data_IF_261505419597
#
_entry.id   IF_261505419597
#
_cell.length_a   1.000
_cell.length_b   1.000
_cell.length_c   1.000
_cell.angle_alpha   90.00
_cell.angle_beta   90.00
_cell.angle_gamma   90.00
#
_symmetry.space_group_name_H-M   'P 1'
#
loop_
_entity.id
_entity.type
_entity.pdbx_description
1 polymer ?
#
# COMPACT_ATOMS: atom_id res chain seq x y z
N UNK A 1 25.62 -11.62 -14.86
CA UNK A 1 25.75 -11.98 -13.88
C UNK A 1 24.56 -11.59 -12.51
N UNK A 2 24.15 -10.09 -13.25
CA UNK A 2 22.59 -9.53 -11.94
C UNK A 2 21.46 -10.77 -12.52
N UNK A 3 21.28 -10.69 -14.10
CA UNK A 3 19.98 -11.98 -14.23
C UNK A 3 19.76 -12.91 -13.21
N UNK A 4 21.19 -13.74 -12.72
CA UNK A 4 21.01 -14.97 -11.80
C UNK A 4 20.82 -14.57 -10.40
N UNK A 5 20.77 -13.45 -9.97
CA UNK A 5 20.70 -13.48 -8.81
C UNK A 5 18.94 -12.86 -8.33
N UNK A 6 18.57 -11.69 -9.41
CA UNK A 6 17.07 -11.66 -9.72
C UNK A 6 16.09 -12.90 -10.01
N UNK A 7 16.74 -13.47 -10.69
CA UNK A 7 15.50 -14.80 -10.62
C UNK A 7 15.66 -15.63 -9.34
N UNK A 8 16.98 -16.21 -8.62
CA UNK A 8 16.98 -16.91 -7.21
C UNK A 8 16.36 -15.87 -5.77
N UNK A 9 16.03 -14.94 -6.12
CA UNK A 9 15.51 -13.72 -5.36
C UNK A 9 14.16 -14.16 -5.72
N UNK A 10 13.23 -14.12 -7.15
CA UNK A 10 12.49 -14.28 -7.32
C UNK A 10 11.50 -15.40 -6.99
N UNK A 11 12.56 -16.83 -6.98
CA UNK A 11 12.29 -18.22 -6.76
C UNK A 11 11.55 -18.37 -5.24
N UNK A 12 12.88 -17.62 -4.53
CA UNK A 12 12.88 -17.80 -2.79
C UNK A 12 11.57 -17.57 -2.37
N UNK A 13 11.17 -15.65 -3.10
CA UNK A 13 10.07 -14.92 -2.65
C UNK A 13 8.96 -15.99 -3.04
N UNK A 14 8.97 -16.64 -3.96
CA UNK A 14 7.73 -17.47 -4.60
C UNK A 14 7.31 -18.47 -3.44
N UNK A 15 8.14 -19.36 -3.19
CA UNK A 15 8.50 -20.39 -2.19
C UNK A 15 7.91 -19.87 -0.71
N UNK A 16 7.89 -18.59 -0.43
CA UNK A 16 7.81 -18.55 0.90
C UNK A 16 6.45 -17.73 0.88
N UNK A 17 6.18 -17.02 -0.07
CA UNK A 17 4.49 -16.50 -0.24
C UNK A 17 3.63 -17.39 -0.58
N UNK A 18 3.93 -18.32 -1.41
CA UNK A 18 3.13 -19.04 -1.87
C UNK A 18 3.50 -21.04 -1.92
N UNK A 19 3.73 -21.56 -0.72
CA UNK A 19 4.20 -22.70 -0.50
C UNK A 19 3.05 -23.91 -1.02
N UNK A 20 3.49 -24.72 -2.20
CA UNK A 20 3.24 -25.67 -2.65
C UNK A 20 2.24 -25.00 -4.09
N UNK A 21 2.10 -23.76 -4.51
CA UNK A 21 1.64 -23.71 -5.58
C UNK A 21 2.22 -23.67 -6.95
N UNK A 22 2.20 -24.06 -7.96
CA UNK A 22 3.03 -24.30 -9.07
C UNK A 22 3.18 -23.00 -9.52
N UNK A 23 4.32 -22.40 -10.06
CA UNK A 23 4.98 -21.18 -10.77
C UNK A 23 4.17 -21.33 -11.87
N UNK A 24 3.59 -22.16 -12.38
CA UNK A 24 2.95 -21.85 -14.17
C UNK A 24 1.73 -21.61 -13.94
N UNK A 25 0.90 -22.09 -12.43
CA UNK A 25 -0.34 -21.89 -12.48
C UNK A 25 -0.52 -20.45 -12.06
N UNK A 26 0.35 -19.62 -11.17
CA UNK A 26 0.43 -18.53 -10.56
C UNK A 26 0.96 -17.74 -12.62
N UNK A 27 1.78 -18.05 -13.17
CA UNK A 27 2.10 -17.16 -14.42
C UNK A 27 0.90 -17.49 -15.21
N UNK A 28 -0.19 -18.35 -15.56
CA UNK A 28 -1.08 -18.69 -15.89
C UNK A 28 -2.18 -17.43 -15.51
N UNK A 29 -2.45 -17.34 -14.31
CA UNK A 29 -3.77 -16.49 -14.02
C UNK A 29 -3.24 -15.18 -13.78
N UNK A 30 -1.72 -14.65 -14.06
CA UNK A 30 -1.31 -13.36 -14.65
C UNK A 30 -1.53 -13.03 -16.43
N UNK A 31 -1.50 -13.91 -16.82
CA UNK A 31 -1.66 -14.46 -18.34
C UNK A 31 -3.14 -13.98 -18.87
N UNK A 32 -3.83 -14.30 -17.79
CA UNK A 32 -5.27 -14.24 -18.12
C UNK A 32 -6.00 -12.95 -18.27
N UNK A 33 -4.99 -12.69 -16.88
CA UNK A 33 -5.60 -11.24 -16.41
C UNK A 33 -5.53 -9.71 -17.47
N UNK A 34 -6.18 -9.23 -18.02
CA UNK A 34 -6.67 -8.63 -19.40
C UNK A 34 -6.29 -7.43 -18.72
N UNK A 35 -6.71 -6.47 -17.09
CA UNK A 35 -6.89 -5.27 -16.85
C UNK A 35 -6.00 -5.60 -15.22
N UNK A 36 -5.70 -4.53 -14.63
CA UNK A 36 -5.19 -4.23 -13.23
C UNK A 36 -6.36 -4.78 -12.73
N UNK A 37 -7.44 -4.29 -12.51
CA UNK A 37 -8.41 -5.06 -11.56
C UNK A 37 -8.39 -6.10 -11.43
N UNK A 38 -8.46 -7.21 -12.72
CA UNK A 38 -8.49 -8.38 -12.96
C UNK A 38 -7.60 -9.29 -12.42
N UNK A 39 -5.99 -8.30 -12.27
CA UNK A 39 -4.88 -8.74 -11.99
C UNK A 39 -4.94 -8.96 -10.60
N UNK A 40 -5.40 -7.81 -10.10
CA UNK A 40 -5.52 -8.08 -8.30
C UNK A 40 -6.64 -9.29 -8.33
N UNK A 41 -7.78 -8.96 -8.41
CA UNK A 41 -8.87 -9.98 -8.27
C UNK A 41 -8.28 -11.59 -8.33
N UNK A 42 -8.13 -11.79 -9.33
CA UNK A 42 -7.84 -13.44 -9.71
C UNK A 42 -6.61 -14.14 -9.14
N UNK A 43 -5.48 -12.60 -8.60
CA UNK A 43 -3.98 -13.16 -8.17
C UNK A 43 -4.05 -13.13 -6.78
N UNK A 44 -3.70 -11.20 -6.22
CA UNK A 44 -3.75 -10.73 -4.95
C UNK A 44 -4.63 -10.79 -4.07
N UNK A 45 -5.72 -11.18 -4.57
CA UNK A 45 -7.52 -11.40 -3.52
C UNK A 45 -7.00 -13.06 -3.23
N UNK A 46 -6.89 -13.92 -3.87
CA UNK A 46 -6.84 -15.25 -3.80
C UNK A 46 -5.41 -15.28 -2.53
N UNK A 47 -4.86 -14.84 -3.24
CA UNK A 47 -3.44 -14.76 -2.16
C UNK A 47 -4.00 -14.14 -0.51
N UNK A 48 -4.12 -12.64 -0.58
CA UNK A 48 -4.47 -12.89 0.46
C UNK A 48 -5.58 -13.09 1.46
N UNK A 49 -6.74 -13.39 0.63
CA UNK A 49 -7.58 -13.88 1.21
C UNK A 49 -7.44 -15.47 1.72
N UNK A 50 -6.49 -16.39 1.36
CA UNK A 50 -6.03 -17.62 2.04
C UNK A 50 -4.85 -17.36 3.25
N UNK A 51 -4.19 -16.29 3.41
CA UNK A 51 -3.26 -16.02 3.96
C UNK A 51 -4.03 -15.47 5.00
N UNK A 52 -5.37 -14.58 5.09
CA UNK A 52 -6.03 -14.39 6.73
C UNK A 52 -6.83 -15.18 6.85
N UNK A 53 -6.95 -16.17 6.19
CA UNK A 53 -7.93 -17.47 6.49
C UNK A 53 -7.15 -18.56 7.25
N UNK A 54 -5.72 -18.63 6.98
CA UNK A 54 -4.65 -19.31 7.44
C UNK A 54 -3.86 -18.81 8.56
N UNK A 55 -3.98 -17.42 9.29
CA UNK A 55 -3.30 -17.04 9.97
C UNK A 55 -4.35 -16.04 11.27
N UNK A 56 -5.81 -16.52 10.98
CA UNK A 56 -6.19 -15.14 11.43
C UNK A 56 -7.28 -15.94 11.75
N UNK A 57 -8.26 -15.39 12.47
CA UNK A 57 -9.86 -15.31 13.03
C UNK A 57 -10.81 -15.09 11.80
N UNK A 58 -10.45 -14.20 11.04
CA UNK A 58 -10.97 -13.36 10.09
C UNK A 58 -10.66 -11.89 9.65
N UNK A 59 -11.19 -11.40 9.07
CA UNK A 59 -11.31 -9.74 8.35
C UNK A 59 -12.51 -9.40 8.98
N UNK A 60 -12.62 -7.93 9.57
CA UNK A 60 -13.71 -7.66 9.71
C UNK A 60 -13.96 -5.91 9.31
N UNK A 61 -15.20 -5.57 8.75
CA UNK A 61 -15.04 -4.31 8.08
C UNK A 61 -16.55 -3.61 8.47
N UNK A 62 -16.12 -2.62 9.13
CA UNK A 62 -17.28 -1.88 10.20
C UNK A 62 -17.39 -0.51 9.45
N UNK A 63 -18.65 -0.50 9.78
CA UNK A 63 -19.14 1.27 9.21
C UNK A 63 -19.56 1.43 7.66
N UNK A 64 -19.53 -0.13 6.98
CA UNK A 64 -19.45 -0.15 5.59
C UNK A 64 -20.75 0.80 5.02
N UNK A 65 -22.07 0.79 5.59
CA UNK A 65 -23.21 1.23 5.23
C UNK A 65 -23.41 2.21 5.24
N UNK A 66 -22.80 3.38 5.53
CA UNK A 66 -22.72 4.55 5.37
C UNK A 66 -21.93 4.92 4.01
N UNK A 67 -21.51 3.89 3.05
CA UNK A 67 -20.70 4.56 2.10
C UNK A 67 -21.37 4.48 0.92
N UNK A 68 -21.86 5.41 0.11
CA UNK A 68 -21.87 4.83 -1.02
C UNK A 68 -21.55 4.09 -2.21
N UNK A 69 -21.43 3.00 -2.67
CA UNK A 69 -20.75 1.66 -3.79
C UNK A 69 -20.69 2.43 -4.93
N UNK A 70 -21.32 3.51 -6.05
CA UNK A 70 -21.23 4.22 -6.20
C UNK A 70 -20.59 5.34 -6.55
N UNK A 71 -19.86 5.50 -5.60
CA UNK A 71 -18.58 6.77 -5.12
C UNK A 71 -17.03 6.34 -5.14
N UNK A 72 -16.05 7.05 -5.67
CA UNK A 72 -15.22 6.77 -5.40
C UNK A 72 -14.58 7.36 -4.04
N UNK A 73 -13.89 6.88 -3.31
CA UNK A 73 -13.21 7.33 -1.57
C UNK A 73 -11.22 7.22 -1.67
N UNK A 74 -10.97 8.41 -1.13
CA UNK A 74 -9.53 8.69 -0.47
C UNK A 74 -9.10 7.96 0.73
N UNK A 75 -9.40 6.59 1.11
CA UNK A 75 -8.82 5.91 2.29
C UNK A 75 -7.55 6.26 2.73
N UNK A 76 -8.00 7.00 4.00
CA UNK A 76 -6.70 7.62 4.80
C UNK A 76 -6.52 6.93 5.72
N UNK A 77 -5.89 5.92 6.15
CA UNK A 77 -5.66 5.02 7.42
C UNK A 77 -3.89 5.37 7.48
N UNK A 78 -4.16 4.99 9.45
CA UNK A 78 -2.91 4.55 9.80
C UNK A 78 -2.18 3.62 8.90
N UNK A 79 -0.70 3.79 9.10
CA UNK A 79 -0.09 2.30 8.69
C UNK A 79 0.58 1.27 9.31
N UNK A 80 0.32 -0.17 9.84
CA UNK A 80 0.98 -0.76 10.39
C UNK A 80 2.00 -2.02 9.48
N UNK A 81 1.09 -1.97 8.27
CA UNK A 81 2.14 -2.73 7.44
C UNK A 81 2.19 -2.58 5.71
N UNK A 82 3.16 -2.76 5.17
CA UNK A 82 3.71 -2.56 3.66
C UNK A 82 2.71 -3.15 2.71
N UNK A 83 2.22 -4.45 2.96
CA UNK A 83 1.19 -4.60 2.04
C UNK A 83 0.16 -5.16 2.53
N UNK A 84 -0.20 -5.35 3.96
CA UNK A 84 -1.13 -6.05 4.29
C UNK A 84 -2.82 -4.86 4.70
N UNK A 85 -2.14 -3.54 4.67
CA UNK A 85 -2.68 -2.77 5.17
C UNK A 85 -3.80 -2.76 3.88
N UNK A 86 -3.36 -1.81 2.86
CA UNK A 86 -3.99 -1.88 1.77
C UNK A 86 -4.40 -3.21 0.81
N UNK A 87 -4.13 -4.22 1.19
CA UNK A 87 -4.27 -5.66 0.37
C UNK A 87 -5.38 -6.25 1.46
N UNK A 88 -5.49 -5.95 2.36
CA UNK A 88 -7.17 -6.66 3.12
C UNK A 88 -7.88 -5.76 2.89
N UNK A 89 -7.70 -4.47 2.66
CA UNK A 89 -8.92 -3.35 2.50
C UNK A 89 -9.62 -3.43 1.20
N UNK A 90 -8.10 -3.71 0.45
CA UNK A 90 -8.62 -4.37 -1.19
C UNK A 90 -9.33 -5.97 -1.13
N UNK A 91 -9.23 -6.86 -0.15
CA UNK A 91 -10.10 -8.00 -0.19
C UNK A 91 -11.62 -7.87 0.33
N UNK A 92 -11.38 -6.95 1.32
CA UNK A 92 -13.08 -6.49 2.03
C UNK A 92 -13.70 -5.70 0.74
N UNK A 93 -12.92 -4.93 0.29
CA UNK A 93 -13.69 -3.69 -0.90
C UNK A 93 -14.23 -4.87 -1.85
N UNK A 94 -13.51 -6.33 -2.39
CA UNK A 94 -14.10 -6.78 -3.08
C UNK A 94 -15.45 -7.85 -2.44
N UNK A 95 -15.79 -8.50 -1.52
CA UNK A 95 -16.38 -8.96 -0.66
C UNK A 95 -17.38 -8.68 -0.67
N UNK A 96 -17.33 -6.87 -0.86
CA UNK A 96 -18.24 -6.27 -0.91
C UNK A 96 -19.22 -5.68 -2.21
N UNK A 97 -18.85 -6.35 -3.03
CA UNK A 97 -18.77 -6.11 -4.38
C UNK A 97 -18.38 -4.89 -5.17
N UNK A 98 -17.10 -4.52 -4.78
CA UNK A 98 -16.75 -3.49 -4.62
C UNK A 98 -15.39 -3.27 -5.89
N UNK A 99 -14.87 -2.43 -6.32
CA UNK A 99 -13.49 -2.51 -7.12
C UNK A 99 -12.19 -2.38 -5.80
N UNK A 100 -11.13 -2.45 -6.11
CA UNK A 100 -10.23 -2.36 -5.34
C UNK A 100 -9.17 -1.00 -5.46
N UNK A 101 -8.36 -0.95 -4.63
CA UNK A 101 -7.78 0.66 -4.17
C UNK A 101 -6.59 1.03 -5.55
N UNK A 102 -6.48 1.88 -5.53
CA UNK A 102 -4.90 2.34 -6.35
C UNK A 102 -3.97 2.92 -4.77
N UNK A 103 -3.13 2.28 -4.58
CA UNK A 103 -2.42 2.37 -3.76
C UNK A 103 -1.26 3.01 -3.83
N UNK A 104 -1.17 4.36 -2.72
CA UNK A 104 0.27 4.76 -2.60
C UNK A 104 1.36 4.01 -2.28
N UNK A 105 2.07 4.50 -2.62
CA UNK A 105 3.77 3.70 -2.61
C UNK A 105 5.01 4.42 -2.65
N UNK A 106 5.58 4.09 -1.73
CA UNK A 106 6.98 4.88 -1.38
C UNK A 106 8.01 4.67 -3.00
N UNK A 107 8.72 5.34 -3.47
CA UNK A 107 9.99 5.19 -4.90
C UNK A 107 10.71 4.38 -3.90
N UNK A 108 11.61 4.28 -2.53
CA UNK A 108 11.90 3.51 -1.47
C UNK A 108 12.00 2.19 -1.31
N UNK A 109 10.86 1.85 -1.94
CA UNK A 109 10.75 0.31 -1.95
C UNK A 109 11.25 -0.36 -3.50
N UNK A 110 11.34 0.39 -4.38
CA UNK A 110 10.98 0.13 -6.25
C UNK A 110 12.66 -0.24 -6.12
N UNK A 111 13.24 -0.98 -5.46
CA UNK A 111 14.67 -1.46 -5.38
C UNK A 111 14.76 -2.28 -7.22
N UNK A 112 14.05 -2.95 -7.13
CA UNK A 112 14.18 -4.21 -8.21
C UNK A 112 13.16 -3.51 -9.52
N UNK A 113 13.66 -3.78 -10.65
CA UNK A 113 13.16 -4.00 -11.60
C UNK A 113 11.74 -4.43 -11.36
N UNK A 114 11.77 -5.59 -11.21
CA UNK A 114 10.67 -6.66 -11.22
C UNK A 114 9.73 -6.22 -10.20
N UNK A 115 10.08 -5.15 -8.96
CA UNK A 115 9.15 -4.87 -8.25
C UNK A 115 8.30 -4.17 -8.64
N UNK A 116 9.06 -2.37 -9.48
CA UNK A 116 8.64 -1.33 -10.22
C UNK A 116 7.38 -2.64 -11.35
N UNK A 117 7.35 -3.49 -12.19
CA UNK A 117 6.74 -3.85 -12.61
C UNK A 117 5.04 -4.36 -12.02
N UNK A 118 5.93 -5.07 -10.99
CA UNK A 118 4.89 -5.65 -10.24
C UNK A 118 3.52 -4.90 -9.14
N UNK A 119 4.39 -3.56 -8.86
CA UNK A 119 3.38 -2.61 -8.46
C UNK A 119 2.90 -1.54 -9.34
N UNK A 120 3.25 -1.50 -10.79
CA UNK A 120 2.41 -1.02 -11.52
C UNK A 120 1.26 -1.94 -11.79
N UNK A 121 1.00 -3.16 -12.45
CA UNK A 121 -0.10 -3.93 -12.54
C UNK A 121 -0.56 -3.81 -11.12
N UNK A 122 -0.35 -3.98 -9.92
CA UNK A 122 -1.32 -3.60 -8.68
C UNK A 122 -1.61 -2.42 -8.46
N UNK A 123 -1.83 -1.46 -9.69
CA UNK A 123 -2.74 0.25 -9.17
C UNK A 123 -1.63 0.74 -8.40
N UNK A 124 -0.42 0.43 -8.25
CA UNK A 124 0.25 1.22 -7.49
C UNK A 124 0.94 2.59 -8.33
N UNK A 125 0.77 3.86 -7.52
CA UNK A 125 1.20 5.03 -7.91
C UNK A 125 2.61 5.53 -6.93
N UNK A 126 3.39 6.35 -7.76
CA UNK A 126 4.97 6.32 -6.62
C UNK A 126 4.36 7.70 -5.86
N UNK A 127 4.50 7.90 -4.70
CA UNK A 127 4.93 8.69 -3.91
C UNK A 127 6.81 9.07 -4.01
N UNK A 128 7.18 9.71 -4.05
CA UNK A 128 8.52 10.13 -4.46
C UNK A 128 9.27 10.84 -3.07
N UNK A 129 10.45 10.43 -2.41
CA UNK A 129 11.20 10.52 -1.71
C UNK A 129 12.35 10.93 -1.99
N UNK A 130 13.06 11.64 -0.60
CA UNK A 130 14.78 11.98 -0.72
C UNK A 130 15.02 13.14 -1.82
N UNK A 131 13.86 14.23 -1.95
CA UNK A 131 13.98 15.11 -3.20
C UNK A 131 14.16 16.67 -2.04
N UNK A 132 14.66 17.67 -2.83
CA UNK A 132 15.34 19.10 -2.45
C UNK A 132 13.61 19.57 -2.29
N UNK A 133 13.73 20.60 -1.47
CA UNK A 133 12.15 21.36 -0.36
C UNK A 133 11.73 21.75 -2.34
N UNK A 134 12.02 22.22 -3.34
CA UNK A 134 11.45 22.80 -4.24
C UNK A 134 10.92 20.98 -5.26
N UNK A 135 11.35 20.45 -5.34
CA UNK A 135 11.19 18.94 -5.73
C UNK A 135 9.93 18.27 -5.05
N UNK A 136 10.01 18.26 -4.03
CA UNK A 136 9.63 17.97 -3.11
C UNK A 136 7.66 18.38 -3.17
N UNK A 137 7.38 19.63 -3.29
CA UNK A 137 6.80 20.63 -3.88
C UNK A 137 6.15 20.87 -4.69
N UNK A 138 6.40 20.68 -5.95
CA UNK A 138 6.31 20.23 -7.38
C UNK A 138 5.75 18.66 -7.28
N UNK A 139 6.34 17.82 -6.60
CA UNK A 139 5.96 15.74 -6.61
C UNK A 139 4.78 16.31 -5.95
N UNK A 140 4.41 16.79 -4.85
CA UNK A 140 3.08 17.00 -3.95
C UNK A 140 1.96 17.29 -4.87
N UNK A 141 2.32 18.35 -5.66
CA UNK A 141 1.02 19.51 -6.26
C UNK A 141 0.94 18.08 -7.30
N UNK A 142 2.00 17.68 -8.39
CA UNK A 142 1.75 16.48 -9.32
C UNK A 142 0.81 15.63 -8.60
N UNK A 143 1.10 14.63 -7.71
CA UNK A 143 0.61 13.48 -7.19
C UNK A 143 -0.53 14.06 -6.29
N UNK A 144 -1.15 14.83 -5.81
CA UNK A 144 -2.48 15.51 -5.25
C UNK A 144 -3.64 16.09 -6.68
N UNK A 145 -2.52 16.45 -7.88
CA UNK A 145 -3.71 16.14 -9.23
C UNK A 145 -3.88 15.51 -9.58
N UNK A 146 -3.11 14.36 -9.34
CA UNK A 146 -3.63 12.99 -9.80
C UNK A 146 -4.63 12.09 -8.65
N UNK A 147 -4.52 12.34 -7.64
CA UNK A 147 -5.95 12.11 -6.92
C UNK A 147 -6.70 12.25 -7.03
N UNK A 148 -6.95 13.54 -7.31
CA UNK A 148 -8.14 14.33 -7.54
C UNK A 148 -8.90 13.68 -8.69
N UNK A 149 -8.16 13.53 -9.86
CA UNK A 149 -8.41 12.98 -11.03
C UNK A 149 -8.59 11.62 -11.06
N UNK A 150 -8.15 10.75 -9.70
CA UNK A 150 -8.19 9.66 -9.91
C UNK A 150 -10.10 9.47 -9.57
N UNK A 151 -10.39 10.27 -8.34
CA UNK A 151 -11.40 10.40 -7.92
C UNK A 151 -12.88 10.71 -8.74
N UNK A 152 -12.17 12.04 -9.22
CA UNK A 152 -13.15 13.08 -10.10
C UNK A 152 -13.33 12.15 -11.35
N UNK A 153 -12.52 11.44 -11.97
CA UNK A 153 -12.85 11.46 -13.92
C UNK A 153 -12.35 9.76 -13.62
N UNK A 154 -11.86 9.09 -13.19
CA UNK A 154 -11.56 7.93 -13.19
C UNK A 154 -12.46 6.49 -12.60
N UNK A 155 -13.08 7.62 -11.30
CA UNK A 155 -13.83 6.99 -10.39
C UNK A 155 -13.35 6.12 -9.57
N UNK A 156 -12.13 5.79 -9.69
CA UNK A 156 -11.66 4.69 -8.91
C UNK A 156 -10.79 5.34 -7.68
N UNK A 157 -11.24 4.27 -6.46
CA UNK A 157 -10.69 4.65 -5.25
C UNK A 157 -9.40 4.84 -4.62
N UNK A 158 -8.74 5.51 -4.04
CA UNK A 158 -7.35 5.50 -3.60
C UNK A 158 -7.21 4.71 -2.17
N UNK A 159 -6.23 4.21 -1.53
CA UNK A 159 -5.46 4.18 -0.65
C UNK A 159 -4.20 4.95 0.04
N UNK A 160 -4.56 5.42 0.83
CA UNK A 160 -2.78 6.41 1.41
C UNK A 160 -2.66 6.21 2.76
N UNK A 161 -1.68 5.97 3.07
CA UNK A 161 -1.32 6.42 4.60
C UNK A 161 -1.54 7.30 5.37
N UNK A 162 -1.86 7.89 6.04
CA UNK A 162 -1.88 9.21 6.79
C UNK A 162 -0.20 9.72 7.31
N UNK A 163 0.79 8.77 7.16
CA UNK A 163 1.88 9.36 7.80
C UNK A 163 3.13 8.76 7.00
N UNK A 164 3.80 9.13 6.86
CA UNK A 164 5.60 8.40 5.89
C UNK A 164 5.71 7.67 7.16
N UNK A 165 5.83 6.06 6.36
CA UNK A 165 6.26 5.21 6.87
C UNK A 165 5.15 4.59 8.15
N UNK A 166 5.88 3.29 8.46
CA UNK A 166 4.70 2.17 9.23
C UNK A 166 5.46 3.01 10.80
N UNK A 167 4.30 3.16 11.78
CA UNK A 167 4.26 3.50 13.24
C UNK A 167 4.95 2.07 13.94
N UNK A 168 6.29 2.13 14.40
CA UNK A 168 6.72 1.27 15.57
C UNK A 168 6.47 1.48 17.14
N UNK A 169 5.36 2.09 17.40
CA UNK A 169 5.27 2.50 18.52
C UNK A 169 3.29 2.46 18.58
N UNK A 170 3.14 3.11 19.46
CA UNK A 170 1.52 3.53 19.48
C UNK A 170 1.22 4.63 19.29
N UNK A 171 2.74 5.44 18.68
CA UNK A 171 1.89 6.84 18.19
C UNK A 171 1.71 6.82 16.76
N UNK A 172 0.69 6.81 16.40
CA UNK A 172 0.42 6.61 15.03
C UNK A 172 -0.18 7.92 14.76
N UNK A 173 0.37 8.93 14.74
CA UNK A 173 -0.71 10.46 14.37
C UNK A 173 -0.89 10.82 12.81
N UNK A 174 -1.58 11.45 12.18
CA UNK A 174 -1.57 11.90 10.79
C UNK A 174 -0.74 13.07 10.65
N UNK A 175 0.32 13.21 9.48
CA UNK A 175 0.68 14.29 9.62
C UNK A 175 0.46 15.35 8.94
N UNK A 176 0.13 17.09 9.54
CA UNK A 176 -0.23 17.61 8.54
C UNK A 176 0.19 17.69 7.15
N UNK A 177 1.66 17.57 6.55
CA UNK A 177 1.99 17.63 5.77
C UNK A 177 1.18 16.82 4.75
N UNK A 178 0.46 15.82 5.10
CA UNK A 178 0.21 14.55 4.02
C UNK A 178 -1.40 15.53 3.77
N UNK A 179 -2.32 15.76 4.54
CA UNK A 179 -3.25 16.57 4.58
C UNK A 179 -2.99 17.96 3.99
N UNK A 180 -1.78 18.36 4.01
CA UNK A 180 -1.95 19.60 3.07
C UNK A 180 -1.09 19.30 1.44
N UNK A 181 -0.89 18.34 1.42
CA UNK A 181 -0.44 17.41 -0.17
C UNK A 181 -1.68 16.97 -0.54
N UNK A 182 -2.67 16.42 0.10
CA UNK A 182 -3.86 16.25 -0.61
C UNK A 182 -4.60 17.43 -0.76
N UNK A 183 -4.55 18.37 -0.32
CA UNK A 183 -5.36 19.64 -0.59
C UNK A 183 -4.82 20.20 -2.23
N UNK A 184 -3.64 19.98 -2.79
CA UNK A 184 -3.05 20.82 -3.33
C UNK A 184 -3.66 20.95 -4.58
N UNK A 185 -4.23 19.61 -5.05
CA UNK A 185 -4.54 19.22 -6.32
C UNK A 185 -5.71 20.12 -6.87
N UNK A 186 -6.51 20.54 -6.36
CA UNK A 186 -7.67 21.09 -6.90
C UNK A 186 -7.76 22.74 -7.21
N UNK A 187 -8.58 23.19 -7.40
CA UNK A 187 -8.78 24.56 -7.83
C UNK A 187 -9.59 25.25 -6.51
N UNK A 188 -9.94 24.86 -5.75
CA UNK A 188 -10.74 25.47 -4.80
C UNK A 188 -9.68 25.68 -3.08
N UNK A 189 -10.33 26.07 -2.63
CA UNK A 189 -9.70 26.08 -1.05
C UNK A 189 -9.17 24.91 -0.60
N UNK A 190 -9.08 24.85 0.31
CA UNK A 190 -8.27 23.94 1.23
C UNK A 190 -9.25 22.86 1.50
N UNK A 191 -10.34 23.03 2.11
CA UNK A 191 -11.62 22.58 2.63
C UNK A 191 -12.66 21.49 1.14
N UNK A 192 -12.99 22.99 0.22
CA UNK A 192 -13.04 22.40 -0.65
C UNK A 192 -12.57 20.88 -1.41
N UNK A 193 -10.85 21.47 -1.63
CA UNK A 193 -10.42 20.68 -2.54
C UNK A 193 -10.15 18.93 -1.60
N UNK A 194 -10.26 18.82 -0.07
CA UNK A 194 -10.49 18.05 0.51
C UNK A 194 -11.70 17.48 0.51
N UNK A 195 -12.80 17.94 0.13
CA UNK A 195 -14.42 17.16 0.03
C UNK A 195 -14.21 16.96 -1.42
N UNK A 196 -13.25 17.23 -2.53
CA UNK A 196 -13.62 16.93 -3.53
C UNK A 196 -13.06 15.33 -3.99
N UNK A 197 -11.89 14.72 -2.62
CA UNK A 197 -11.73 13.63 -2.38
C UNK A 197 -12.16 12.35 -1.83
N UNK A 198 -13.24 12.76 -1.55
CA UNK A 198 -13.88 11.98 -0.91
C UNK A 198 -13.35 11.19 0.22
N UNK A 199 -12.97 11.66 1.20
CA UNK A 199 -12.23 11.02 2.17
C UNK A 199 -12.54 10.49 3.21
N UNK A 200 -11.99 9.07 3.50
CA UNK A 200 -12.45 8.46 4.30
C UNK A 200 -11.15 8.17 5.29
N UNK A 201 -11.54 8.29 6.64
CA UNK A 201 -11.01 7.70 7.82
C UNK A 201 -10.96 6.55 7.77
N UNK A 202 -9.70 5.63 7.84
CA UNK A 202 -9.89 4.47 8.23
C UNK A 202 -8.78 4.04 9.19
N UNK A 203 -9.18 3.33 10.29
CA UNK A 203 -8.52 2.60 11.11
C UNK A 203 -8.33 1.05 11.08
N UNK A 204 -6.96 0.57 10.87
CA UNK A 204 -6.44 -0.92 10.58
C UNK A 204 -6.44 -1.50 12.14
N UNK A 205 -6.69 -2.17 12.81
CA UNK A 205 -5.84 -2.88 14.32
C UNK A 205 -5.75 -4.52 13.64
N UNK A 206 -4.78 -4.88 14.34
CA UNK A 206 -4.44 -6.27 14.30
C UNK A 206 -3.97 -6.72 15.71
N UNK A 207 -4.54 -7.92 15.93
CA UNK A 207 -4.31 -8.34 17.62
C UNK A 207 -2.84 -8.43 17.79
N UNK A 208 -2.24 -9.14 16.90
CA UNK A 208 -0.54 -9.41 16.55
C UNK A 208 -0.20 -8.38 15.72
N UNK A 209 0.55 -7.56 15.65
CA UNK A 209 0.75 -5.80 15.00
C UNK A 209 2.28 -6.58 13.95
N UNK A 210 1.44 -7.03 12.84
CA UNK A 210 2.59 -7.28 11.75
C UNK A 210 3.95 -6.96 12.08
N UNK A 211 5.33 -7.97 11.77
CA UNK A 211 6.42 -7.92 12.09
C UNK A 211 6.91 -6.98 13.09
N UNK A 212 6.03 -6.99 14.15
CA UNK A 212 6.34 -6.30 15.33
C UNK A 212 7.71 -6.66 16.46
N UNK A 213 8.39 -7.59 16.03
CA UNK A 213 9.64 -7.90 16.22
C UNK A 213 10.75 -7.23 15.72
N UNK A 214 10.94 -6.82 14.73
CA UNK A 214 11.72 -6.28 13.70
C UNK A 214 11.20 -4.46 13.48
N UNK A 215 9.90 -4.49 14.01
CA UNK A 215 9.59 -2.73 14.08
C UNK A 215 10.30 -2.75 15.81
N UNK A 216 9.79 -3.44 16.52
CA UNK A 216 10.76 -2.85 17.87
C UNK A 216 12.36 -3.01 18.07
N UNK A 217 12.82 -3.94 17.29
CA UNK A 217 14.38 -3.98 16.29
C UNK A 217 14.90 -2.72 16.64
N UNK A 218 13.75 -2.55 15.38
CA UNK A 218 14.21 -1.15 14.48
C UNK A 218 14.13 0.13 15.78
N UNK A 219 12.99 0.61 16.29
CA UNK A 219 13.12 1.26 17.17
C UNK A 219 13.86 1.26 18.22
N UNK A 220 14.46 0.26 18.56
CA UNK A 220 15.23 0.29 20.35
C UNK A 220 17.00 0.56 18.67
N UNK A 221 17.15 -0.01 17.67
CA UNK A 221 18.28 0.46 17.27
C UNK A 221 18.58 1.92 16.90
N UNK A 222 17.34 2.44 16.44
CA UNK A 222 17.33 4.23 16.26
C UNK A 222 17.19 5.13 17.84
N UNK A 223 17.06 4.26 18.65
CA UNK A 223 17.07 4.85 20.15
C UNK A 223 18.63 4.73 21.04
N UNK A 224 19.08 3.62 20.29
CA UNK A 224 20.25 3.44 21.04
C UNK A 224 21.66 3.32 19.91
N UNK A 225 21.15 3.77 19.11
CA UNK A 225 22.26 4.13 18.08
C UNK A 225 22.56 5.41 17.46
N UNK A 226 23.47 6.50 17.75
CA UNK A 226 23.42 7.79 17.43
C UNK A 226 23.87 7.35 15.82
N UNK A 227 22.50 8.30 14.32
CA UNK A 227 22.69 7.93 13.34
C UNK A 227 22.37 6.79 12.97
N UNK A 228 22.38 5.53 13.28
CA UNK A 228 21.33 4.71 12.81
C UNK A 228 20.58 4.99 11.68
N UNK A 229 21.00 4.42 10.54
CA UNK A 229 19.92 4.66 8.62
C UNK A 229 19.53 3.12 8.67
N UNK A 230 17.91 2.86 8.53
CA UNK A 230 18.03 1.73 8.10
C UNK A 230 18.10 1.42 6.77
N UNK A 231 18.03 0.45 6.13
CA UNK A 231 18.71 -0.13 5.17
C UNK A 231 17.48 -0.24 4.21
N UNK A 232 17.97 -0.55 3.01
CA UNK A 232 16.51 -1.40 1.77
C UNK A 232 16.35 -2.23 1.77
N UNK A 233 17.32 -3.66 2.31
CA UNK A 233 17.26 -4.95 2.90
C UNK A 233 16.39 -5.08 3.87
N UNK A 234 15.97 -4.17 4.86
CA UNK A 234 15.33 -3.99 6.05
C UNK A 234 14.08 -3.88 5.99
N UNK A 235 13.81 -3.27 5.01
CA UNK A 235 12.39 -2.69 4.56
C UNK A 235 12.02 -4.23 3.60
N UNK A 236 12.73 -4.89 2.62
CA UNK A 236 12.88 -6.14 1.86
C UNK A 236 11.97 -7.33 2.77
N UNK A 237 13.17 -7.44 3.98
CA UNK A 237 12.80 -8.62 4.82
C UNK A 237 11.67 -8.16 5.43
N UNK A 238 11.18 -7.21 6.56
CA UNK A 238 9.90 -6.53 6.58
C UNK A 238 8.76 -6.94 5.62
N UNK A 239 8.95 -6.87 4.33
CA UNK A 239 7.90 -7.35 3.13
C UNK A 239 7.61 -9.06 3.15
N UNK A 240 9.20 -9.76 4.04
CA UNK A 240 9.12 -11.19 3.50
C UNK A 240 8.17 -11.62 4.81
N UNK A 241 8.49 -11.35 5.77
CA UNK A 241 8.05 -11.77 7.18
C UNK A 241 6.84 -11.16 7.93
N UNK A 242 6.08 -9.93 7.51
CA UNK A 242 5.07 -9.63 7.91
C UNK A 242 4.07 -10.10 7.18
#
# INVERSE_FOLDING_TARGET
>A
RDTDRSRGLGDVYKRQVMPGVPFEAIAQKMRASKTKQEFQENLCYGILHKLAKDTTDGLILESMAVLNKQSAYTYVSNHRDIILDSGFLSVLLVEQGLDTVEIAIGDNLLIYPWIKKLVRINKCFTVQRALTMRQMLESSIRMSRYMHYTIAEKKQSIWIAQREGRAKDSNDVTQDSVLKMLAMGGDGDIITNLQELNIVPLSISYEYDPCDYLKAQEFQLKRDIPDYKKTTDDDLLNMQTG
#
